data_IF_547849650410
#
_entry.id   IF_547849650410
#
_cell.length_a   1.000
_cell.length_b   1.000
_cell.length_c   1.000
_cell.angle_alpha   90.00
_cell.angle_beta   90.00
_cell.angle_gamma   90.00
#
_symmetry.space_group_name_H-M   'P 1'
#
loop_
_entity.id
_entity.type
_entity.pdbx_description
1 polymer ?
#
# COMPACT_ATOMS: atom_id res chain seq x y z
N UNK A 1 -14.35 11.96 -16.07
CA UNK A 1 -13.05 11.17 -15.65
C UNK A 1 -13.02 10.69 -14.62
N UNK A 2 -12.67 9.26 -13.99
CA UNK A 2 -12.39 9.12 -12.56
C UNK A 2 -11.07 9.45 -11.89
N UNK A 3 -11.09 9.19 -10.87
CA UNK A 3 -10.58 9.17 -9.50
C UNK A 3 -9.92 7.84 -8.87
N UNK A 4 -8.70 7.20 -9.21
CA UNK A 4 -8.13 6.76 -8.38
C UNK A 4 -6.79 7.11 -7.55
N UNK A 5 -6.97 6.49 -5.90
CA UNK A 5 -5.98 6.83 -5.49
C UNK A 5 -5.51 5.53 -4.78
N UNK A 6 -3.98 5.37 -5.21
CA UNK A 6 -2.61 4.57 -4.59
C UNK A 6 -2.29 4.75 -3.24
N UNK A 7 -3.29 4.20 -2.25
CA UNK A 7 -3.02 4.87 -1.16
C UNK A 7 -1.38 4.04 -0.44
N UNK A 8 -0.57 3.89 0.25
CA UNK A 8 -0.09 3.23 1.36
C UNK A 8 1.22 3.24 1.97
N UNK A 9 1.78 2.83 2.38
CA UNK A 9 3.22 2.90 3.20
C UNK A 9 4.22 3.39 2.58
N UNK A 10 5.96 3.14 2.98
CA UNK A 10 6.81 3.58 2.03
C UNK A 10 6.81 2.90 0.71
N UNK A 11 6.34 2.14 0.37
CA UNK A 11 6.38 1.31 -0.84
C UNK A 11 5.66 2.35 -1.85
N UNK A 12 4.22 2.88 -1.70
CA UNK A 12 3.80 3.87 -2.61
C UNK A 12 4.02 4.93 -2.46
N UNK A 13 5.09 5.49 -1.70
CA UNK A 13 5.97 6.49 -1.44
C UNK A 13 7.33 6.36 -2.50
N UNK A 14 7.92 5.10 -2.30
CA UNK A 14 8.95 4.69 -3.33
C UNK A 14 8.92 4.83 -4.99
N UNK A 15 7.54 4.11 -5.30
CA UNK A 15 6.72 3.79 -6.63
C UNK A 15 6.68 5.19 -7.01
N UNK A 16 6.10 6.12 -6.38
CA UNK A 16 5.95 7.76 -6.96
C UNK A 16 6.98 8.12 -7.22
N UNK A 17 8.28 8.10 -6.18
CA UNK A 17 9.68 8.90 -6.27
C UNK A 17 10.12 7.81 -7.25
N UNK A 18 10.26 7.06 -7.83
CA UNK A 18 10.45 6.15 -9.36
C UNK A 18 10.18 6.56 -10.24
N UNK A 19 8.37 6.59 -10.33
CA UNK A 19 7.84 6.77 -11.71
C UNK A 19 8.77 8.71 -11.73
N UNK A 20 8.05 9.32 -11.02
CA UNK A 20 8.65 10.86 -10.94
C UNK A 20 9.88 11.10 -11.41
N UNK A 21 10.87 10.26 -10.75
CA UNK A 21 12.58 10.21 -11.33
C UNK A 21 12.63 9.61 -12.63
N UNK A 22 11.58 8.91 -12.92
CA UNK A 22 11.50 8.13 -14.90
C UNK A 22 12.87 7.22 -14.59
N UNK A 23 12.66 6.50 -13.34
CA UNK A 23 13.12 5.34 -13.19
C UNK A 23 13.41 4.47 -14.08
N UNK A 24 12.29 4.14 -14.66
CA UNK A 24 12.25 3.16 -15.93
C UNK A 24 11.25 3.54 -16.57
N UNK A 25 11.33 3.71 -18.43
CA UNK A 25 10.73 4.41 -18.78
C UNK A 25 9.16 3.61 -19.68
N UNK A 26 8.76 2.72 -19.15
CA UNK A 26 7.63 1.80 -19.20
C UNK A 26 6.44 1.84 -17.97
N UNK A 27 7.03 2.86 -17.19
CA UNK A 27 6.43 3.61 -15.89
C UNK A 27 6.29 4.38 -16.29
N UNK A 28 4.41 4.74 -16.33
CA UNK A 28 4.01 6.16 -16.45
C UNK A 28 2.52 6.21 -14.79
N UNK A 29 3.11 7.64 -14.81
CA UNK A 29 2.01 8.33 -13.60
C UNK A 29 0.70 7.49 -13.80
N UNK A 30 0.22 7.75 -14.98
CA UNK A 30 -1.42 7.47 -15.17
C UNK A 30 -1.36 5.97 -15.75
N UNK A 31 -0.33 5.20 -15.71
CA UNK A 31 -0.50 3.56 -15.59
C UNK A 31 -1.44 3.49 -17.35
N UNK A 32 -0.79 4.32 -17.99
CA UNK A 32 -1.89 4.41 -19.36
C UNK A 32 -3.58 4.37 -19.16
N UNK A 33 -3.61 4.61 -18.29
CA UNK A 33 -4.90 5.02 -18.03
C UNK A 33 -5.66 6.54 -18.03
N UNK A 34 -5.17 7.23 -18.84
CA UNK A 34 -5.20 8.84 -18.94
C UNK A 34 -6.10 9.28 -20.03
N UNK A 35 -7.28 8.55 -20.27
CA UNK A 35 -8.13 8.19 -21.24
C UNK A 35 -9.60 8.24 -20.16
N UNK A 36 -9.12 7.23 -19.19
CA UNK A 36 -10.41 7.30 -18.27
C UNK A 36 -10.58 7.64 -16.96
N UNK A 37 -9.02 7.45 -16.22
CA UNK A 37 -8.63 7.44 -14.94
C UNK A 37 -7.29 9.32 -14.53
N UNK A 38 -7.99 9.47 -13.53
CA UNK A 38 -6.74 9.99 -13.13
C UNK A 38 -6.22 9.41 -11.97
N UNK A 39 -4.77 8.79 -11.67
CA UNK A 39 -4.48 8.15 -10.44
C UNK A 39 -3.38 9.42 -9.80
N UNK A 40 -3.76 8.96 -8.41
CA UNK A 40 -2.76 9.98 -7.59
C UNK A 40 -2.01 8.76 -6.76
N UNK A 41 -0.53 8.56 -6.71
CA UNK A 41 0.33 7.51 -5.51
C UNK A 41 0.57 8.26 -4.14
N UNK A 42 -0.13 8.14 -3.13
CA UNK A 42 0.10 8.52 -1.82
C UNK A 42 0.43 7.67 -1.15
N UNK A 43 1.79 8.31 -0.92
CA UNK A 43 2.80 7.08 0.01
C UNK A 43 3.03 8.11 1.35
N UNK A 44 3.13 7.27 2.18
CA UNK A 44 3.68 8.15 4.00
C UNK A 44 4.28 6.62 4.40
N UNK A 45 6.01 6.88 4.36
CA UNK A 45 6.56 6.16 5.19
C UNK A 45 5.76 5.70 6.78
N UNK A 46 6.64 4.57 6.84
CA UNK A 46 5.89 4.18 8.13
C UNK A 46 4.72 3.52 8.70
N UNK A 47 3.59 4.12 7.87
CA UNK A 47 2.95 4.20 7.69
C UNK A 47 1.74 3.03 8.63
N UNK A 48 0.56 2.94 9.14
CA UNK A 48 0.22 2.05 9.98
C UNK A 48 -1.47 2.17 9.36
N UNK A 49 -2.31 0.86 9.87
CA UNK A 49 -3.89 1.18 9.67
C UNK A 49 -4.34 2.09 10.60
N UNK A 50 -3.95 2.23 12.14
CA UNK A 50 -4.35 2.28 13.19
C UNK A 50 -4.08 3.84 13.19
N UNK A 51 -3.19 4.54 12.48
CA UNK A 51 -3.00 6.23 12.40
C UNK A 51 -3.97 6.06 11.37
N UNK A 52 -4.37 5.72 10.42
CA UNK A 52 -5.52 6.40 9.63
C UNK A 52 -6.96 6.56 9.90
N UNK A 53 -7.10 5.20 10.74
CA UNK A 53 -8.84 4.79 11.50
C UNK A 53 -8.74 5.95 12.72
N UNK A 54 -7.58 6.59 13.32
CA UNK A 54 -7.51 6.93 14.70
C UNK A 54 -7.89 6.81 16.14
N UNK A 55 -7.40 6.31 16.59
CA UNK A 55 -8.19 6.71 17.59
C UNK A 55 -8.50 7.97 18.75
N UNK A 56 -7.54 8.71 18.31
CA UNK A 56 -7.52 10.40 19.07
C UNK A 56 -7.87 11.24 17.69
N UNK A 57 -8.12 11.14 16.70
CA UNK A 57 -9.07 12.43 16.04
C UNK A 57 -7.81 12.61 15.05
N UNK A 58 -6.51 12.64 15.20
CA UNK A 58 -5.37 12.95 14.18
C UNK A 58 -5.25 12.35 13.05
N UNK A 59 -5.77 11.57 12.99
CA UNK A 59 -6.06 10.43 11.72
C UNK A 59 -7.07 11.39 10.72
N UNK A 60 -7.84 12.04 11.15
CA UNK A 60 -8.89 12.86 9.94
C UNK A 60 -8.31 13.95 9.31
N UNK A 61 -6.96 14.61 9.13
CA UNK A 61 -6.52 15.34 8.73
C UNK A 61 -5.86 15.00 7.27
N UNK A 62 -4.95 13.77 7.54
CA UNK A 62 -4.79 13.17 6.43
C UNK A 62 -5.53 12.49 5.14
N UNK A 63 -6.40 12.03 6.13
CA UNK A 63 -7.42 11.24 4.97
C UNK A 63 -8.63 12.46 4.34
N UNK A 64 -8.82 13.29 5.73
CA UNK A 64 -9.66 14.45 4.55
C UNK A 64 -8.53 15.68 4.26
N UNK A 65 -7.57 15.82 3.48
CA UNK A 65 -6.96 16.20 2.29
C UNK A 65 -7.34 15.13 1.46
N UNK A 66 -6.83 14.07 1.17
CA UNK A 66 -6.69 13.52 0.37
C UNK A 66 -8.07 12.48 -0.23
N UNK A 67 -9.51 12.81 0.49
CA UNK A 67 -10.85 12.67 0.42
C UNK A 67 -11.46 13.79 0.15
N UNK A 68 -11.04 15.10 0.07
CA UNK A 68 -11.75 16.17 -0.34
C UNK A 68 -11.72 16.19 -1.94
N UNK A 69 -11.23 15.51 -2.31
CA UNK A 69 -11.22 15.61 -3.61
C UNK A 69 -12.29 14.15 -4.05
N UNK A 70 -12.83 13.49 -3.20
CA UNK A 70 -14.23 12.70 -3.56
C UNK A 70 -13.63 11.28 -4.71
N UNK A 71 -12.49 10.49 -4.30
CA UNK A 71 -11.98 9.44 -5.39
C UNK A 71 -12.94 8.77 -5.55
N UNK A 72 -13.33 8.09 -6.98
CA UNK A 72 -13.95 7.18 -7.06
C UNK A 72 -13.38 5.53 -6.82
N UNK A 73 -11.97 5.36 -6.70
CA UNK A 73 -11.60 4.26 -6.69
C UNK A 73 -10.57 4.47 -5.24
N UNK A 74 -10.46 3.46 -4.65
CA UNK A 74 -8.93 3.58 -3.73
C UNK A 74 -8.51 2.35 -3.41
N UNK A 75 -7.30 2.10 -3.65
CA UNK A 75 -6.35 1.05 -3.30
C UNK A 75 -5.65 0.82 -2.46
N UNK A 76 -5.61 0.13 -1.55
CA UNK A 76 -4.45 0.48 -0.13
C UNK A 76 -3.56 -0.52 -0.22
N UNK A 77 -2.59 -0.89 0.11
CA UNK A 77 -1.54 -1.02 0.03
C UNK A 77 -0.60 -0.92 1.74
N UNK A 78 -1.29 -0.95 2.54
CA UNK A 78 -1.15 -1.69 4.09
C UNK A 78 -1.26 -2.73 4.97
N UNK A 79 -0.42 -2.75 5.66
CA UNK A 79 -0.48 -4.16 6.64
C UNK A 79 1.21 -4.38 7.08
N UNK A 80 1.78 -4.00 5.85
CA UNK A 80 3.45 -4.68 6.44
C UNK A 80 3.79 -3.67 7.30
N UNK A 81 3.69 -2.84 7.54
CA UNK A 81 4.09 -1.97 9.06
C UNK A 81 3.35 -2.63 10.27
N UNK A 82 2.24 -3.52 10.36
CA UNK A 82 1.25 -2.98 11.66
C UNK A 82 1.40 -4.49 11.93
N UNK A 83 2.28 -5.38 11.27
CA UNK A 83 2.53 -6.49 11.91
C UNK A 83 4.09 -6.69 12.42
N UNK A 84 4.60 -5.68 12.54
CA UNK A 84 6.43 -5.29 12.46
C UNK A 84 7.11 -5.06 13.73
N UNK A 85 5.99 -3.79 14.23
CA UNK A 85 6.60 -3.12 15.30
C UNK A 85 6.62 -3.42 16.56
N UNK A 86 7.24 -3.11 17.43
CA UNK A 86 7.25 -3.80 18.97
C UNK A 86 5.75 -4.18 19.22
N UNK A 87 4.35 -3.40 18.45
CA UNK A 87 3.52 -3.80 19.62
C UNK A 87 2.78 -4.12 18.21
N UNK A 88 3.00 -5.45 17.41
CA UNK A 88 2.09 -6.02 16.50
C UNK A 88 0.84 -5.90 16.68
N UNK A 89 0.13 -5.28 15.68
CA UNK A 89 -1.46 -5.66 15.59
C UNK A 89 -1.89 -7.12 15.51
N UNK A 90 -2.67 -8.00 16.14
CA UNK A 90 -3.13 -9.42 15.57
C UNK A 90 -3.86 -9.00 13.98
N UNK A 91 -3.90 -10.17 13.36
CA UNK A 91 -4.28 -10.63 12.77
C UNK A 91 -5.91 -10.47 12.28
N UNK A 92 -6.38 -10.68 13.37
CA UNK A 92 -8.01 -10.55 13.46
C UNK A 92 -8.18 -9.12 13.64
N UNK A 93 -7.62 -7.90 14.48
CA UNK A 93 -7.59 -7.00 15.02
C UNK A 93 -7.28 -5.79 13.40
N UNK A 94 -6.19 -6.66 12.51
CA UNK A 94 -6.02 -5.81 11.45
C UNK A 94 -7.29 -5.91 9.94
N UNK A 95 -7.74 -7.09 10.23
CA UNK A 95 -8.37 -7.39 9.43
C UNK A 95 -9.87 -6.72 9.79
N UNK A 96 -10.50 -6.41 11.04
CA UNK A 96 -11.57 -6.12 11.34
C UNK A 96 -11.32 -4.49 11.60
N UNK A 97 -10.35 -4.25 11.24
CA UNK A 97 -9.74 -2.88 11.58
C UNK A 97 -9.82 -2.23 9.86
N UNK A 98 -9.50 -2.82 9.10
CA UNK A 98 -9.29 -2.70 7.76
C UNK A 98 -10.63 -2.63 6.66
N UNK A 99 -12.06 -3.48 7.56
CA UNK A 99 -12.88 -3.54 7.19
C UNK A 99 -13.77 -2.32 7.87
N UNK A 100 -13.46 -2.07 8.55
CA UNK A 100 -14.38 -0.61 9.48
C UNK A 100 -13.50 0.73 8.58
N UNK A 101 -12.45 0.57 8.43
CA UNK A 101 -11.76 1.69 7.28
C UNK A 101 -12.19 1.46 6.03
N UNK A 102 -12.58 0.79 5.32
CA UNK A 102 -13.23 0.15 4.07
C UNK A 102 -14.71 0.96 4.46
N UNK A 103 -15.29 0.36 5.34
CA UNK A 103 -16.76 0.81 6.00
C UNK A 103 -16.85 2.05 5.78
N UNK A 104 -15.71 3.05 6.33
CA UNK A 104 -15.61 4.72 6.13
C UNK A 104 -15.19 5.41 5.07
N UNK A 105 -14.79 4.63 4.12
CA UNK A 105 -14.56 5.08 2.69
C UNK A 105 -15.73 5.21 2.13
N UNK A 106 -16.26 3.92 2.00
CA UNK A 106 -17.72 3.79 1.13
C UNK A 106 -18.58 4.79 2.39
N UNK A 107 -19.12 4.31 2.85
CA UNK A 107 -20.14 5.59 4.06
C UNK A 107 -19.93 6.82 3.53
N UNK A 108 -18.81 7.50 4.47
CA UNK A 108 -18.41 8.58 4.77
C UNK A 108 -17.79 9.93 3.79
N UNK A 109 -16.96 8.96 3.17
CA UNK A 109 -16.11 9.32 1.75
C UNK A 109 -16.58 9.32 0.54
N UNK A 110 -18.11 8.43 0.46
CA UNK A 110 -18.35 7.95 -0.97
C UNK A 110 -17.38 7.66 -1.90
N UNK A 111 -16.61 6.61 -1.64
CA UNK A 111 -15.83 6.10 -2.63
C UNK A 111 -16.74 5.02 -3.36
N UNK A 112 -16.86 4.68 -4.47
CA UNK A 112 -17.34 3.61 -5.00
C UNK A 112 -16.80 2.29 -5.29
N UNK A 113 -14.97 2.19 -5.09
CA UNK A 113 -14.47 1.11 -5.07
C UNK A 113 -13.47 1.21 -4.04
N UNK A 114 -13.62 0.24 -3.19
CA UNK A 114 -11.85 0.35 -2.34
C UNK A 114 -11.58 -1.13 -2.85
N UNK A 115 -10.13 -1.45 -3.14
CA UNK A 115 -9.07 -2.33 -3.34
C UNK A 115 -8.10 -2.27 -2.65
N UNK A 116 -7.91 -3.81 -1.77
CA UNK A 116 -7.16 -3.91 -0.70
C UNK A 116 -6.21 -4.98 -0.91
N UNK A 117 -5.11 -4.53 -1.08
CA UNK A 117 -3.99 -5.79 -1.83
C UNK A 117 -3.23 -6.34 -0.94
N UNK A 118 -3.04 -7.54 -1.15
CA UNK A 118 -2.14 -8.56 -0.36
C UNK A 118 -0.63 -7.74 0.50
N UNK A 119 -0.62 -7.99 1.58
CA UNK A 119 0.61 -7.31 2.11
C UNK A 119 1.61 -8.19 1.47
N UNK A 120 2.94 -7.21 0.80
CA UNK A 120 3.48 -8.14 0.00
C UNK A 120 5.05 -8.83 1.08
N UNK A 121 5.73 -9.75 0.66
CA UNK A 121 6.34 -10.50 1.47
C UNK A 121 7.70 -9.32 1.84
N UNK A 122 8.03 -9.48 3.15
CA UNK A 122 9.38 -8.64 3.39
C UNK A 122 9.92 -9.68 3.67
N UNK A 123 11.34 -9.94 2.82
CA UNK A 123 12.53 -11.14 3.46
C UNK A 123 13.48 -10.17 4.23
N UNK A 124 13.67 -10.41 5.02
CA UNK A 124 14.88 -10.06 5.90
C UNK A 124 16.04 -10.77 5.80
N UNK A 125 17.03 -9.96 4.72
CA UNK A 125 18.36 -11.06 4.70
C UNK A 125 18.93 -11.96 5.78
N UNK A 126 18.63 -11.37 7.18
CA UNK A 126 19.47 -12.08 8.06
C UNK A 126 18.12 -12.79 9.30
N UNK A 127 17.00 -13.33 8.34
CA UNK A 127 16.12 -14.76 8.79
C UNK A 127 16.65 -15.68 8.41
N UNK A 128 17.07 -16.14 7.54
CA UNK A 128 17.78 -17.11 6.78
C UNK A 128 19.41 -17.39 6.42
N UNK A 129 19.84 -16.28 6.79
CA UNK A 129 21.50 -16.47 6.80
C UNK A 129 22.34 -17.01 8.41
N UNK A 130 21.52 -17.12 9.11
CA UNK A 130 21.93 -17.84 10.57
C UNK A 130 22.06 -19.19 10.60
N UNK A 131 21.43 -20.02 9.12
CA UNK A 131 21.36 -21.49 9.45
C UNK A 131 21.72 -21.61 7.89
N UNK A 132 21.76 -21.42 6.50
CA UNK A 132 22.14 -21.66 5.27
C UNK A 132 23.13 -21.08 4.76
N UNK A 133 24.24 -21.92 4.89
CA UNK A 133 25.37 -22.29 3.87
C UNK A 133 24.72 -22.46 2.72
N UNK A 134 24.44 -21.51 1.87
CA UNK A 134 23.82 -21.22 0.58
C UNK A 134 22.43 -20.81 0.10
N UNK A 135 22.62 -19.82 -0.42
CA UNK A 135 20.79 -19.43 -1.03
C UNK A 135 20.64 -20.94 -1.47
N UNK A 136 19.58 -21.74 -0.83
CA UNK A 136 18.62 -22.80 -1.66
C UNK A 136 18.36 -22.52 -3.14
N UNK A 137 18.87 -22.86 -4.27
CA UNK A 137 18.72 -22.69 -5.59
C UNK A 137 16.97 -22.12 -6.28
N UNK A 138 16.24 -22.82 -5.35
CA UNK A 138 14.56 -22.44 -4.89
C UNK A 138 14.31 -21.01 -4.87
N UNK A 139 15.02 -20.10 -3.69
CA UNK A 139 14.49 -18.53 -3.38
C UNK A 139 15.38 -18.03 -5.09
N UNK A 140 16.58 -18.18 -5.37
CA UNK A 140 16.84 -17.98 -6.80
C UNK A 140 15.81 -17.78 -8.38
N UNK A 141 14.83 -18.45 -7.96
CA UNK A 141 14.10 -19.10 -9.03
C UNK A 141 12.71 -18.85 -8.92
N UNK A 142 12.48 -18.45 -7.61
CA UNK A 142 11.39 -17.59 -7.40
C UNK A 142 11.71 -16.20 -7.34
N UNK A 143 12.80 -15.39 -7.61
CA UNK A 143 12.98 -14.45 -7.69
C UNK A 143 12.48 -13.63 -8.94
N UNK A 144 13.66 -14.99 -9.71
CA UNK A 144 13.74 -14.98 -11.50
C UNK A 144 11.84 -15.06 -12.02
N UNK A 145 11.51 -15.89 -11.35
CA UNK A 145 10.02 -16.36 -12.02
C UNK A 145 9.24 -14.84 -12.07
N UNK A 146 9.31 -13.98 -10.33
CA UNK A 146 8.52 -13.03 -10.14
C UNK A 146 8.79 -11.54 -11.14
N UNK A 147 10.08 -11.49 -11.31
CA UNK A 147 10.82 -10.46 -12.30
C UNK A 147 10.99 -10.37 -13.59
N UNK A 148 9.79 -11.89 -13.72
CA UNK A 148 9.56 -12.15 -15.52
C UNK A 148 7.84 -11.62 -15.76
N UNK A 149 7.14 -11.37 -15.29
CA UNK A 149 5.83 -10.70 -15.14
C UNK A 149 5.91 -9.23 -14.91
#
# INVERSE_FOLDING_TARGET
MLQAYVFGHSICRRLRECIESGCDPRMRPDFKLDSQMYVNIVGRGGLRLQQLVGKDGAGSNYLRKIFRTAPDVVILQLGGNDFRFAEPMDAEEFALTMLAFAGLLHGIYKVKQVVVCGILPRFSPTADYRGSRGLSATIQQRYHAWARY
#
